data_IF_191070655564
#
_entry.id   IF_191070655564
#
_cell.length_a   1.000
_cell.length_b   1.000
_cell.length_c   1.000
_cell.angle_alpha   90.00
_cell.angle_beta   90.00
_cell.angle_gamma   90.00
#
_symmetry.space_group_name_H-M   'P 1'
#
loop_
_entity.id
_entity.type
_entity.pdbx_description
1 polymer ?
#
# COMPACT_ATOMS: atom_id res chain seq x y z
N UNK A 1 -32.63 -18.91 90.12
CA UNK A 1 -32.83 -17.27 89.25
C UNK A 1 -32.48 -17.81 88.20
N UNK A 2 -32.80 -17.72 86.82
CA UNK A 2 -32.16 -17.57 85.38
C UNK A 2 -31.58 -16.31 85.05
N UNK A 3 -30.21 -16.29 84.45
CA UNK A 3 -30.16 -16.15 82.88
C UNK A 3 -28.57 -16.30 82.64
N UNK A 4 -28.49 -17.03 81.49
CA UNK A 4 -27.79 -17.13 80.81
C UNK A 4 -28.04 -16.93 79.55
N UNK A 5 -27.65 -15.59 78.88
CA UNK A 5 -27.68 -14.63 77.66
C UNK A 5 -27.13 -15.48 76.69
N UNK A 6 -27.43 -16.66 75.94
CA UNK A 6 -26.41 -17.45 74.57
C UNK A 6 -26.80 -16.00 73.65
N UNK A 7 -25.77 -15.18 73.10
CA UNK A 7 -25.62 -14.49 72.22
C UNK A 7 -26.15 -15.32 71.08
N UNK A 8 -26.92 -15.52 70.02
CA UNK A 8 -26.69 -16.32 68.88
C UNK A 8 -26.23 -15.27 67.81
N UNK A 9 -24.60 -15.26 67.47
CA UNK A 9 -24.21 -14.70 66.28
C UNK A 9 -25.23 -15.05 65.15
N UNK A 10 -26.46 -14.52 64.68
CA UNK A 10 -26.76 -15.13 63.20
C UNK A 10 -25.93 -14.28 62.31
N UNK A 11 -25.42 -14.84 61.66
CA UNK A 11 -24.73 -14.92 60.27
C UNK A 11 -25.51 -14.62 59.30
N UNK A 12 -26.07 -13.12 58.91
CA UNK A 12 -26.61 -12.78 57.77
C UNK A 12 -25.80 -13.30 56.81
N UNK A 13 -26.29 -14.54 56.10
CA UNK A 13 -25.30 -14.77 54.09
C UNK A 13 -26.05 -13.62 53.75
N UNK A 14 -25.51 -13.14 53.29
CA UNK A 14 -25.55 -12.19 52.05
C UNK A 14 -25.18 -12.35 50.54
N UNK A 15 -26.57 -13.42 50.58
CA UNK A 15 -26.64 -13.90 49.06
C UNK A 15 -26.89 -12.46 48.34
N UNK A 16 -25.76 -12.06 48.11
CA UNK A 16 -25.31 -11.52 46.59
C UNK A 16 -25.93 -12.02 45.41
N UNK A 17 -26.86 -11.97 45.27
CA UNK A 17 -27.08 -12.20 43.93
C UNK A 17 -26.93 -11.68 42.66
N UNK A 18 -25.71 -11.80 42.37
CA UNK A 18 -24.96 -11.13 41.17
C UNK A 18 -26.33 -11.52 39.90
N UNK A 19 -27.04 -10.85 39.65
CA UNK A 19 -27.63 -10.87 38.15
C UNK A 19 -26.28 -10.78 36.98
N UNK A 20 -26.14 -11.37 36.68
CA UNK A 20 -25.49 -12.20 35.27
C UNK A 20 -26.25 -11.83 34.60
N UNK A 21 -26.37 -10.26 34.24
CA UNK A 21 -27.13 -10.03 32.24
C UNK A 21 -26.41 -10.56 31.90
N UNK A 22 -26.35 -12.10 31.23
CA UNK A 22 -25.14 -12.56 30.03
C UNK A 22 -25.70 -10.96 28.72
N UNK A 23 -25.14 -10.06 28.48
CA UNK A 23 -25.03 -9.19 26.95
C UNK A 23 -24.65 -10.08 26.57
N UNK A 24 -25.70 -11.07 25.50
CA UNK A 24 -25.07 -11.46 24.75
C UNK A 24 -24.85 -10.42 23.23
N UNK A 25 -23.37 -9.73 23.73
CA UNK A 25 -22.79 -9.31 22.43
C UNK A 25 -23.11 -10.49 21.07
N UNK A 26 -24.57 -10.41 20.67
CA UNK A 26 -24.18 -10.70 19.12
C UNK A 26 -23.35 -9.68 18.19
N UNK A 27 -22.31 -10.61 18.42
CA UNK A 27 -21.32 -9.84 17.09
C UNK A 27 -21.52 -10.30 15.93
N UNK A 28 -22.70 -9.29 15.36
CA UNK A 28 -22.81 -9.16 13.91
C UNK A 28 -21.61 -9.49 12.65
N UNK A 29 -21.47 -10.95 13.00
CA UNK A 29 -20.70 -11.28 11.82
C UNK A 29 -21.07 -10.90 10.14
N UNK A 30 -20.10 -9.96 10.02
CA UNK A 30 -20.60 -9.41 8.61
C UNK A 30 -20.12 -10.33 7.86
N UNK A 31 -21.41 -10.62 7.38
CA UNK A 31 -21.32 -11.59 6.27
C UNK A 31 -20.28 -11.11 4.66
N UNK A 32 -18.83 -11.74 4.72
CA UNK A 32 -18.35 -11.29 3.72
C UNK A 32 -18.77 -10.63 2.67
N UNK A 33 -18.81 -9.37 2.37
CA UNK A 33 -19.47 -8.63 1.24
C UNK A 33 -19.05 -9.26 -0.03
N UNK A 34 -20.20 -9.90 -0.42
CA UNK A 34 -20.46 -10.90 -2.13
C UNK A 34 -20.10 -9.36 -2.82
N UNK A 35 -18.40 -9.47 -3.23
CA UNK A 35 -18.34 -8.21 -4.52
C UNK A 35 -17.22 -7.61 -3.63
N UNK A 36 -16.20 -7.29 -4.22
CA UNK A 36 -14.83 -6.45 -4.22
C UNK A 36 -15.46 -4.93 -4.53
N UNK A 37 -16.13 -4.60 -3.47
CA UNK A 37 -16.38 -3.31 -3.23
C UNK A 37 -15.29 -1.86 -3.13
N UNK A 38 -14.70 -1.05 -3.66
CA UNK A 38 -13.68 -0.41 -3.59
C UNK A 38 -14.74 0.72 -2.47
N UNK A 39 -13.74 0.64 -1.34
CA UNK A 39 -14.34 1.08 0.18
C UNK A 39 -12.90 2.14 0.57
N UNK A 40 -13.05 3.11 1.50
CA UNK A 40 -12.00 3.64 2.31
C UNK A 40 -11.48 2.97 3.32
N UNK A 41 -9.86 3.19 3.52
CA UNK A 41 -9.47 2.19 4.41
C UNK A 41 -8.54 3.42 4.94
N UNK A 42 -7.42 2.97 6.05
CA UNK A 42 -6.95 3.92 7.05
C UNK A 42 -5.83 2.94 7.38
N UNK A 43 -4.46 3.34 6.77
CA UNK A 43 -3.56 2.78 6.70
C UNK A 43 -2.64 2.93 8.62
N UNK A 44 -2.48 2.41 9.15
CA UNK A 44 -1.64 2.50 10.74
C UNK A 44 -0.56 1.74 10.38
N UNK A 45 0.14 2.64 10.80
CA UNK A 45 1.58 2.00 11.39
C UNK A 45 2.10 2.18 12.92
N UNK A 46 1.81 1.14 13.36
CA UNK A 46 1.78 1.23 14.88
C UNK A 46 3.36 0.63 15.70
N UNK A 47 3.62 1.55 16.06
CA UNK A 47 5.13 1.57 16.81
C UNK A 47 4.93 0.64 18.35
N UNK A 48 6.05 -0.29 18.35
CA UNK A 48 5.47 -1.16 19.43
C UNK A 48 6.69 -1.09 20.13
N UNK A 49 7.11 -0.89 21.58
CA UNK A 49 8.55 -0.48 22.28
C UNK A 49 8.31 -1.57 23.56
N UNK A 50 9.65 -2.34 23.67
CA UNK A 50 9.50 -3.22 24.94
C UNK A 50 10.54 -2.31 26.29
N UNK A 51 9.85 -1.59 27.07
CA UNK A 51 9.93 -1.12 28.10
C UNK A 51 10.34 -2.06 29.48
N UNK A 52 11.57 -3.28 29.57
CA UNK A 52 11.10 -3.90 30.60
C UNK A 52 9.89 -5.04 30.08
N UNK A 53 9.53 -5.22 31.03
CA UNK A 53 8.09 -6.12 30.82
C UNK A 53 6.51 -5.95 30.40
N UNK A 54 6.60 -4.44 29.74
CA UNK A 54 5.72 -3.91 29.50
C UNK A 54 5.77 -3.53 28.19
N UNK A 55 4.81 -3.89 27.23
CA UNK A 55 4.82 -3.43 25.92
C UNK A 55 4.12 -2.10 25.85
N UNK A 56 4.60 -0.57 24.93
CA UNK A 56 4.30 0.73 24.64
C UNK A 56 4.16 0.41 23.54
N UNK A 57 3.09 1.21 23.13
CA UNK A 57 2.10 1.43 21.78
C UNK A 57 2.37 2.84 21.24
N UNK A 58 2.81 3.28 20.22
CA UNK A 58 2.39 4.63 19.76
C UNK A 58 2.04 4.39 18.33
N UNK A 59 1.27 5.58 17.81
CA UNK A 59 0.94 5.86 16.56
C UNK A 59 2.43 6.45 15.82
N UNK A 60 2.46 5.63 14.60
CA UNK A 60 3.86 6.15 13.99
C UNK A 60 3.68 6.77 12.57
N UNK A 61 2.53 6.32 11.83
CA UNK A 61 2.09 6.65 10.73
C UNK A 61 0.97 6.66 10.60
N UNK A 62 0.09 7.17 10.04
CA UNK A 62 -1.70 7.41 9.52
C UNK A 62 -1.34 7.91 7.78
N UNK A 63 -2.18 6.88 7.26
CA UNK A 63 -2.72 7.03 5.78
C UNK A 63 -3.80 6.98 5.56
N UNK A 64 -4.56 7.58 4.65
CA UNK A 64 -5.75 7.33 4.25
C UNK A 64 -5.86 6.71 3.01
N UNK A 65 -6.54 5.65 2.38
CA UNK A 65 -6.40 4.80 1.66
C UNK A 65 -7.69 4.57 0.97
N UNK A 66 -8.15 4.35 -0.37
CA UNK A 66 -9.11 4.24 -1.06
C UNK A 66 -8.80 2.89 -2.40
N UNK A 67 -9.47 2.03 -2.25
CA UNK A 67 -9.43 0.39 -3.24
C UNK A 67 -10.51 -0.69 -2.76
N UNK A 68 -9.81 -1.93 -3.22
CA UNK A 68 -9.85 -2.65 -2.75
C UNK A 68 -8.91 -3.79 -1.65
N UNK A 69 -8.94 -3.31 -0.63
CA UNK A 69 -7.93 -3.69 0.53
C UNK A 69 -9.17 -5.18 1.40
N UNK A 70 -9.91 -5.68 1.21
CA UNK A 70 -10.98 -6.32 2.07
C UNK A 70 -10.38 -7.61 2.44
N UNK A 71 -9.52 -8.25 1.49
CA UNK A 71 -8.24 -9.32 1.94
C UNK A 71 -6.83 -9.29 2.51
N UNK A 72 -6.71 -8.08 2.53
CA UNK A 72 -5.99 -7.38 3.91
C UNK A 72 -6.33 -6.89 4.78
N UNK A 73 -7.46 -6.67 5.29
CA UNK A 73 -8.07 -6.58 6.92
C UNK A 73 -8.04 -7.96 7.04
N UNK A 74 -7.68 -8.43 8.38
CA UNK A 74 -7.24 -9.37 9.08
C UNK A 74 -8.20 -9.28 10.44
N UNK A 75 -9.82 -10.15 10.04
CA UNK A 75 -10.72 -9.89 10.76
C UNK A 75 -10.31 -10.63 12.15
N UNK A 76 -10.74 -10.40 13.52
CA UNK A 76 -10.56 -10.99 14.46
C UNK A 76 -12.00 -11.71 14.47
N UNK A 77 -11.47 -13.29 14.25
CA UNK A 77 -12.86 -14.11 14.94
C UNK A 77 -12.73 -14.71 16.25
N UNK A 78 -13.64 -14.72 17.47
CA UNK A 78 -13.85 -15.33 18.74
C UNK A 78 -13.52 -16.43 18.72
N UNK A 79 -14.17 -17.57 17.56
CA UNK A 79 -14.39 -19.43 17.46
C UNK A 79 -12.89 -19.67 17.37
N UNK A 80 -12.43 -18.88 16.86
CA UNK A 80 -11.07 -19.82 15.77
C UNK A 80 -9.28 -19.65 16.27
N UNK A 81 -9.43 -19.57 17.94
CA UNK A 81 -7.88 -19.98 18.71
C UNK A 81 -6.63 -19.52 18.07
N UNK A 82 -6.65 -18.62 17.11
CA UNK A 82 -5.20 -17.57 17.11
C UNK A 82 -5.12 -17.09 18.25
N UNK A 83 -3.64 -17.42 19.09
CA UNK A 83 -3.27 -17.12 20.29
C UNK A 83 -2.56 -15.46 19.57
N UNK A 84 -3.15 -14.44 19.22
CA UNK A 84 -2.49 -13.46 18.78
C UNK A 84 -2.46 -12.41 20.02
N UNK A 85 -1.09 -11.84 19.66
CA UNK A 85 -0.63 -11.24 20.81
C UNK A 85 -1.04 -9.52 21.28
N UNK A 86 -1.91 -9.08 20.35
CA UNK A 86 -2.67 -8.02 20.55
C UNK A 86 -3.91 -7.66 19.48
N UNK A 87 -5.05 -7.07 20.55
CA UNK A 87 -6.06 -6.78 19.89
C UNK A 87 -6.58 -5.62 19.51
N UNK A 88 -6.76 -5.06 18.36
CA UNK A 88 -6.40 -3.47 17.58
C UNK A 88 -8.52 -3.20 18.02
N UNK A 89 -8.82 -2.11 18.10
CA UNK A 89 -10.21 -2.16 18.34
C UNK A 89 -10.74 -0.68 18.34
N UNK A 90 -11.24 -0.05 17.04
CA UNK A 90 -11.66 0.55 16.57
C UNK A 90 -13.37 0.86 17.13
N UNK A 91 -13.42 1.97 18.26
CA UNK A 91 -14.61 2.05 18.70
C UNK A 91 -15.52 3.45 18.18
N UNK A 92 -16.57 3.68 18.04
CA UNK A 92 -17.01 4.96 17.68
C UNK A 92 -16.73 5.95 18.65
N UNK A 93 -17.75 7.43 18.27
CA UNK A 93 -17.69 8.55 19.17
C UNK A 93 -18.44 7.88 20.70
N UNK A 94 -19.52 7.14 20.53
CA UNK A 94 -20.01 7.16 21.98
C UNK A 94 -19.18 5.46 22.80
N UNK A 95 -18.09 4.98 22.04
CA UNK A 95 -16.89 4.05 22.91
C UNK A 95 -17.85 2.72 22.55
N UNK A 96 -18.86 2.37 21.84
CA UNK A 96 -19.33 1.23 21.34
C UNK A 96 -18.65 0.50 20.19
N UNK A 97 -18.31 -1.13 20.23
CA UNK A 97 -17.17 -1.64 19.15
C UNK A 97 -17.49 -1.69 17.66
N UNK A 98 -17.08 -0.67 16.98
CA UNK A 98 -17.29 -0.46 15.74
C UNK A 98 -16.15 -2.43 14.82
N UNK A 99 -14.99 -2.37 15.01
CA UNK A 99 -14.14 -3.23 14.64
C UNK A 99 -13.46 -3.54 15.13
N UNK A 100 -13.02 -4.76 14.97
CA UNK A 100 -11.61 -5.35 15.59
C UNK A 100 -11.02 -6.37 14.76
N UNK A 101 -9.15 -5.92 14.97
CA UNK A 101 -8.41 -7.02 14.18
C UNK A 101 -7.57 -7.56 15.43
N UNK A 102 -6.98 -8.49 14.75
CA UNK A 102 -5.68 -9.18 15.56
C UNK A 102 -4.51 -9.12 15.06
N UNK A 103 -3.33 -8.26 15.74
CA UNK A 103 -2.66 -7.79 15.44
C UNK A 103 -1.04 -9.16 16.11
N UNK A 104 -0.46 -9.10 14.91
CA UNK A 104 0.93 -9.97 15.16
C UNK A 104 1.97 -8.97 15.50
N UNK A 105 2.78 -9.45 16.37
CA UNK A 105 4.22 -8.45 16.69
C UNK A 105 4.96 -8.64 15.77
N UNK A 106 5.81 -7.50 15.28
CA UNK A 106 6.82 -7.60 14.18
C UNK A 106 7.84 -7.32 15.10
N UNK A 107 7.96 -7.79 16.10
CA UNK A 107 9.22 -7.53 17.05
C UNK A 107 9.54 -9.28 17.13
N UNK A 108 9.32 -10.12 16.70
CA UNK A 108 9.52 -11.57 16.15
C UNK A 108 9.97 -11.80 14.92
N UNK A 109 11.32 -11.92 14.83
CA UNK A 109 12.03 -12.81 13.40
C UNK A 109 12.58 -14.50 13.41
N UNK A 110 11.43 -14.93 12.98
CA UNK A 110 11.70 -16.87 13.34
C UNK A 110 12.79 -16.87 11.94
N UNK A 111 13.59 -17.32 12.47
CA UNK A 111 14.58 -18.02 10.87
C UNK A 111 14.43 -19.20 11.37
N UNK A 112 14.54 -20.00 10.08
CA UNK A 112 14.90 -21.40 10.03
C UNK A 112 16.35 -21.89 9.33
N UNK A 113 16.91 -22.67 9.67
CA UNK A 113 18.19 -22.64 9.71
C UNK A 113 18.02 -24.06 8.50
N UNK A 114 17.94 -23.87 7.16
CA UNK A 114 17.83 -25.21 5.79
C UNK A 114 19.57 -25.79 5.87
N UNK A 115 19.84 -26.35 6.90
CA UNK A 115 21.01 -27.19 6.61
C UNK A 115 20.71 -28.37 6.27
N UNK A 116 21.47 -29.36 5.41
CA UNK A 116 20.88 -30.69 4.95
C UNK A 116 20.94 -32.12 6.15
N UNK A 117 21.80 -31.16 7.06
CA UNK A 117 21.76 -31.89 8.36
C UNK A 117 20.29 -31.91 9.68
N UNK A 118 19.90 -33.31 9.87
CA UNK A 118 18.75 -33.78 10.57
C UNK A 118 18.25 -32.11 11.98
N UNK A 119 18.99 -31.50 11.89
CA UNK A 119 19.27 -31.01 13.45
C UNK A 119 18.30 -29.64 12.91
N UNK A 120 17.30 -29.50 13.05
CA UNK A 120 16.18 -28.35 12.81
C UNK A 120 16.49 -27.57 13.87
N UNK A 121 17.89 -25.97 13.53
CA UNK A 121 18.36 -24.84 14.47
C UNK A 121 17.92 -23.99 14.15
N UNK A 122 16.20 -24.02 14.05
CA UNK A 122 15.51 -22.64 13.67
C UNK A 122 15.36 -22.03 15.22
N UNK A 123 14.59 -20.50 15.08
CA UNK A 123 14.81 -19.74 16.10
C UNK A 123 14.34 -18.68 16.15
N UNK A 124 13.92 -18.18 17.21
CA UNK A 124 13.19 -16.65 17.19
C UNK A 124 14.32 -15.66 17.80
N UNK A 125 14.49 -14.63 17.12
CA UNK A 125 15.15 -13.46 17.17
C UNK A 125 13.90 -12.60 18.03
N UNK A 126 14.06 -11.85 18.97
CA UNK A 126 12.85 -11.03 19.63
C UNK A 126 14.08 -9.19 19.79
N UNK A 127 13.30 -8.54 19.16
CA UNK A 127 13.64 -7.14 18.98
C UNK A 127 13.28 -6.32 19.94
N UNK A 128 13.69 -5.37 20.53
CA UNK A 128 13.13 -4.08 21.21
C UNK A 128 12.31 -3.51 21.10
N UNK A 129 12.31 -3.46 19.74
CA UNK A 129 11.14 -2.59 19.05
C UNK A 129 10.62 -2.67 17.87
N UNK A 130 9.28 -2.67 17.08
CA UNK A 130 9.09 -3.13 15.38
C UNK A 130 7.86 -1.98 15.45
N UNK A 131 7.24 -2.25 13.96
CA UNK A 131 6.08 -1.52 13.27
C UNK A 131 4.93 -2.29 12.85
N UNK A 132 4.04 -2.49 13.28
CA UNK A 132 3.10 -3.60 13.00
C UNK A 132 2.16 -2.50 12.24
N UNK A 133 2.12 -2.41 10.95
CA UNK A 133 1.28 -1.95 9.60
C UNK A 133 -0.01 -2.78 9.82
N UNK A 134 -1.41 -1.94 10.08
CA UNK A 134 -2.33 -2.76 10.08
C UNK A 134 -3.35 -1.39 8.96
N UNK A 135 -4.28 -2.21 8.26
CA UNK A 135 -5.45 -1.71 7.21
C UNK A 135 -6.38 -1.72 8.24
N UNK A 136 -7.35 -0.55 8.16
CA UNK A 136 -8.25 -0.51 9.47
C UNK A 136 -9.67 0.16 8.27
N UNK A 137 -10.72 -0.46 8.09
CA UNK A 137 -11.91 -0.24 7.53
C UNK A 137 -12.41 0.97 7.88
N UNK A 138 -12.25 2.28 6.84
CA UNK A 138 -13.30 3.51 7.23
C UNK A 138 -14.85 3.36 8.04
N UNK A 139 -15.06 3.46 8.92
CA UNK A 139 -16.33 3.32 9.37
C UNK A 139 -16.74 5.01 9.99
N UNK A 140 -17.67 5.48 9.29
CA UNK A 140 -18.34 7.06 9.62
C UNK A 140 -18.39 6.57 11.39
N UNK A 141 -18.22 7.99 11.99
CA UNK A 141 -17.67 8.32 13.09
C UNK A 141 -17.14 7.61 14.06
N UNK A 142 -15.56 6.91 13.56
CA UNK A 142 -14.54 5.98 14.71
C UNK A 142 -14.27 7.46 15.26
N UNK A 143 -14.48 7.30 16.65
CA UNK A 143 -14.24 8.18 17.77
C UNK A 143 -12.68 7.69 18.55
N UNK A 144 -12.30 6.07 18.50
CA UNK A 144 -10.70 5.87 19.08
C UNK A 144 -10.41 4.80 18.42
N UNK A 145 -9.06 4.54 18.14
CA UNK A 145 -8.74 3.11 17.91
C UNK A 145 -7.50 2.92 18.77
N UNK A 146 -7.57 1.44 19.58
CA UNK A 146 -7.04 0.98 20.75
C UNK A 146 -6.36 -0.07 20.73
N UNK A 147 -5.48 -0.47 21.09
CA UNK A 147 -5.18 -1.66 21.02
C UNK A 147 -5.17 -2.62 22.54
N UNK A 148 -5.70 -3.50 22.65
CA UNK A 148 -5.63 -4.20 24.22
C UNK A 148 -4.40 -5.31 24.04
N UNK A 149 -3.77 -5.25 24.98
CA UNK A 149 -2.40 -5.94 25.68
C UNK A 149 -2.97 -6.60 26.52
N UNK A 150 -3.63 -7.90 27.16
CA UNK A 150 -3.95 -8.66 28.11
C UNK A 150 -4.96 -7.47 28.98
N UNK A 151 -4.46 -6.77 30.06
CA UNK A 151 -5.39 -6.15 31.11
C UNK A 151 -5.25 -4.68 30.34
N UNK A 152 -3.72 -4.30 30.01
CA UNK A 152 -3.78 -3.45 29.14
C UNK A 152 -4.25 -2.42 28.18
N UNK A 153 -5.00 -1.55 27.76
CA UNK A 153 -5.44 -0.71 27.08
C UNK A 153 -5.07 0.46 26.03
N UNK A 154 -4.22 0.30 25.04
CA UNK A 154 -3.74 2.07 24.73
C UNK A 154 -4.21 2.54 23.62
N UNK A 155 -4.49 3.72 24.17
CA UNK A 155 -5.25 4.47 23.21
C UNK A 155 -4.24 5.56 21.75
N UNK A 156 -3.95 5.11 20.76
CA UNK A 156 -3.35 5.37 19.51
C UNK A 156 -3.04 7.18 19.35
N UNK A 157 -4.53 7.70 19.87
CA UNK A 157 -4.95 9.34 19.90
C UNK A 157 -4.78 9.21 18.19
N UNK A 158 -5.29 8.51 17.11
CA UNK A 158 -5.53 8.50 16.35
C UNK A 158 -6.01 9.75 15.62
N UNK A 159 -5.84 10.74 14.83
CA UNK A 159 -6.76 12.18 14.67
C UNK A 159 -7.89 11.84 13.82
N UNK A 160 -9.25 11.25 14.50
CA UNK A 160 -10.46 11.01 13.97
C UNK A 160 -10.71 12.25 13.01
N UNK A 161 -9.93 13.85 13.26
CA UNK A 161 -10.51 14.69 12.30
C UNK A 161 -9.59 14.80 10.83
N UNK A 162 -8.63 14.37 10.59
CA UNK A 162 -8.02 13.92 9.61
C UNK A 162 -8.05 13.13 8.73
N UNK A 163 -8.85 11.95 9.20
CA UNK A 163 -9.23 11.18 8.38
C UNK A 163 -10.25 11.45 7.18
N UNK A 164 -9.78 11.38 6.54
CA UNK A 164 -11.05 11.89 5.24
C UNK A 164 -11.22 10.58 4.04
N UNK A 165 -12.45 10.11 4.27
CA UNK A 165 -12.92 9.17 2.38
C UNK A 165 -13.09 9.79 2.19
N UNK A 166 -11.90 10.45 1.00
CA UNK A 166 -11.72 10.64 -0.34
C UNK A 166 -11.37 9.80 -1.48
N UNK A 167 -12.02 9.53 -2.26
CA UNK A 167 -11.69 8.43 -3.58
C UNK A 167 -10.35 9.09 -3.83
N UNK A 168 -9.00 8.52 -3.40
CA UNK A 168 -7.80 9.35 -3.64
C UNK A 168 -7.72 9.52 -5.55
N UNK A 169 -7.53 8.08 -5.87
CA UNK A 169 -7.17 7.74 -7.26
C UNK A 169 -8.53 6.60 -7.54
N UNK A 170 -8.42 6.12 -9.18
CA UNK A 170 -9.43 5.42 -9.23
C UNK A 170 -8.72 3.82 -9.67
N UNK A 171 -7.65 3.60 -9.26
CA UNK A 171 -7.32 2.21 -9.00
C UNK A 171 -7.04 1.84 -7.86
N UNK A 172 -6.71 0.48 -7.67
CA UNK A 172 -6.44 0.32 -5.83
C UNK A 172 -4.65 0.39 -5.86
N UNK A 173 -4.15 0.47 -4.49
CA UNK A 173 -3.19 1.19 -3.99
C UNK A 173 -2.79 2.20 -4.23
N UNK A 174 -3.44 3.07 -5.19
CA UNK A 174 -3.14 4.41 -5.30
C UNK A 174 -3.50 5.98 -4.17
N UNK A 175 -2.46 6.73 -4.28
CA UNK A 175 -2.61 7.72 -3.28
C UNK A 175 -2.59 9.20 -4.03
N UNK A 176 -3.28 10.03 -4.04
CA UNK A 176 -3.30 11.17 -4.54
C UNK A 176 -4.92 11.83 -4.39
N UNK A 177 -4.70 13.43 -4.77
CA UNK A 177 -6.25 14.05 -4.77
C UNK A 177 -7.11 14.14 -6.13
N UNK A 178 -8.44 13.53 -5.97
CA UNK A 178 -8.63 13.63 -7.42
C UNK A 178 -9.38 14.91 -8.31
N UNK A 179 -9.09 15.94 -8.18
CA UNK A 179 -9.14 17.21 -8.19
C UNK A 179 -8.04 17.84 -9.53
N UNK A 180 -6.69 16.75 -9.19
CA UNK A 180 -5.74 17.28 -10.40
C UNK A 180 -5.82 16.07 -11.44
N UNK A 181 -6.37 15.29 -11.93
CA UNK A 181 -6.75 13.91 -12.81
C UNK A 181 -5.15 13.24 -13.19
N UNK A 182 -4.45 13.68 -12.03
CA UNK A 182 -3.27 12.78 -11.84
C UNK A 182 -2.58 11.93 -10.49
N UNK A 183 -3.42 10.35 -11.05
CA UNK A 183 -3.17 9.22 -9.78
C UNK A 183 -1.74 8.69 -10.45
N UNK A 184 -1.10 8.61 -9.66
CA UNK A 184 0.32 7.61 -10.38
C UNK A 184 1.43 7.36 -9.31
N UNK A 185 1.08 6.09 -8.51
CA UNK A 185 2.18 6.45 -7.81
C UNK A 185 3.34 5.09 -7.92
N UNK A 186 4.51 6.26 -8.16
CA UNK A 186 5.64 5.17 -8.50
C UNK A 186 5.49 5.26 -10.17
N UNK A 187 5.00 5.70 -10.58
CA UNK A 187 4.71 5.97 -11.80
C UNK A 187 5.03 7.45 -12.19
N UNK A 188 5.92 7.81 -13.46
CA UNK A 188 6.59 9.06 -13.80
C UNK A 188 5.25 9.79 -14.48
N UNK A 189 4.73 10.81 -14.20
CA UNK A 189 3.84 11.55 -15.00
C UNK A 189 4.57 11.80 -16.39
N UNK A 190 4.24 11.41 -17.56
CA UNK A 190 4.78 12.07 -18.90
C UNK A 190 3.59 13.02 -19.02
N UNK A 191 4.29 14.11 -18.85
CA UNK A 191 3.18 16.15 -18.50
C UNK A 191 4.23 16.13 -19.76
N UNK A 192 4.31 15.33 -21.20
CA UNK A 192 4.30 15.88 -22.12
C UNK A 192 3.14 16.86 -22.60
N UNK A 193 2.94 17.64 -23.39
CA UNK A 193 1.93 17.98 -23.94
C UNK A 193 1.76 16.89 -25.28
N UNK A 194 0.48 16.42 -25.42
CA UNK A 194 1.00 14.98 -26.32
C UNK A 194 1.32 15.61 -27.56
N UNK A 195 2.49 14.85 -27.75
CA UNK A 195 3.32 15.46 -29.19
C UNK A 195 2.82 14.34 -29.97
N UNK A 196 1.61 15.02 -30.77
CA UNK A 196 1.14 14.27 -32.06
C UNK A 196 1.62 14.66 -33.35
N UNK A 197 2.68 13.90 -33.57
CA UNK A 197 4.01 14.09 -35.05
C UNK A 197 2.78 14.16 -36.22
N UNK A 198 3.04 15.13 -37.15
CA UNK A 198 2.41 15.77 -37.54
C UNK A 198 1.10 16.74 -37.52
N UNK A 199 1.28 17.42 -36.56
CA UNK A 199 -0.11 17.92 -36.07
C UNK A 199 1.02 18.93 -35.58
N UNK A 200 1.21 20.12 -36.90
CA UNK A 200 2.23 21.46 -37.71
C UNK A 200 0.90 22.55 -36.81
N UNK A 201 -0.30 22.75 -36.73
CA UNK A 201 -0.83 23.89 -36.41
C UNK A 201 -1.56 23.72 -34.61
N UNK A 202 -1.10 22.61 -34.20
CA UNK A 202 -1.49 22.22 -32.48
C UNK A 202 -2.72 22.08 -32.51
N UNK A 203 -3.83 21.93 -33.29
CA UNK A 203 -5.04 21.97 -32.63
C UNK A 203 -5.66 20.44 -32.26
N UNK A 204 -4.74 19.50 -32.08
CA UNK A 204 -4.55 18.46 -32.01
C UNK A 204 -5.18 17.30 -32.57
N UNK A 205 -5.17 17.35 -33.79
CA UNK A 205 -5.64 16.55 -35.35
C UNK A 205 -4.77 16.41 -36.67
N UNK A 206 -4.11 15.43 -36.47
CA UNK A 206 -3.73 15.59 -37.56
C UNK A 206 -4.64 15.28 -39.05
N UNK A 207 -4.37 16.70 -40.10
CA UNK A 207 -5.51 16.95 -40.91
C UNK A 207 -4.82 17.65 -42.17
N UNK A 208 -5.82 18.56 -42.41
CA UNK A 208 -5.50 19.60 -43.93
C UNK A 208 -5.03 20.32 -43.75
N UNK A 209 -4.96 21.40 -42.15
CA UNK A 209 -4.41 22.33 -41.75
C UNK A 209 -3.13 22.06 -41.55
N UNK A 210 -3.12 21.07 -40.78
CA UNK A 210 -1.23 20.76 -41.23
C UNK A 210 -0.57 20.70 -42.49
N UNK A 211 -1.00 20.21 -43.23
CA UNK A 211 -0.27 20.29 -44.79
C UNK A 211 -0.49 21.23 -44.78
N UNK A 212 -1.53 22.42 -44.96
CA UNK A 212 -1.47 23.89 -45.10
C UNK A 212 -0.26 24.39 -44.53
N UNK A 213 0.35 24.54 -43.15
CA UNK A 213 0.90 24.65 -42.28
C UNK A 213 2.49 23.63 -42.92
N UNK A 214 2.75 22.92 -43.14
CA UNK A 214 3.54 22.23 -44.02
C UNK A 214 4.33 22.57 -45.04
N UNK A 215 3.04 22.78 -45.89
CA UNK A 215 3.19 23.78 -47.60
C UNK A 215 3.72 24.68 -47.44
N UNK A 216 3.27 25.56 -46.45
CA UNK A 216 4.18 27.37 -46.01
C UNK A 216 5.17 27.07 -45.52
N UNK A 217 5.61 26.43 -44.99
CA UNK A 217 7.09 25.91 -44.09
C UNK A 217 8.36 25.31 -45.41
N UNK A 218 7.91 24.49 -46.34
CA UNK A 218 8.34 23.39 -47.04
C UNK A 218 9.71 24.12 -47.84
N UNK A 219 10.96 23.82 -47.48
CA UNK A 219 12.18 23.90 -48.07
C UNK A 219 12.74 25.21 -47.31
N UNK A 220 12.03 25.44 -45.93
CA UNK A 220 13.34 26.39 -44.76
C UNK A 220 13.73 25.24 -44.17
N UNK A 221 14.77 26.40 -44.06
CA UNK A 221 15.98 26.03 -42.58
C UNK A 221 16.21 26.76 -41.80
N UNK A 222 15.49 26.32 -40.69
CA UNK A 222 15.23 27.60 -39.67
C UNK A 222 15.11 26.86 -38.22
N UNK A 223 15.81 27.27 -36.94
CA UNK A 223 15.35 26.54 -35.73
C UNK A 223 13.56 27.32 -35.39
N UNK A 224 12.88 26.14 -34.66
CA UNK A 224 11.28 26.14 -34.18
C UNK A 224 10.56 26.17 -35.42
N UNK A 225 10.83 25.48 -36.93
CA UNK A 225 9.64 25.56 -37.50
C UNK A 225 9.04 24.50 -37.09
N UNK A 226 7.62 25.15 -36.86
CA UNK A 226 6.64 24.24 -36.22
C UNK A 226 6.29 22.50 -37.21
N UNK A 227 6.82 23.01 -38.51
CA UNK A 227 6.54 21.27 -39.37
C UNK A 227 7.93 20.28 -39.23
N UNK A 228 8.90 21.11 -39.04
CA UNK A 228 10.23 20.07 -38.74
C UNK A 228 10.10 19.22 -37.56
N UNK A 229 9.54 17.72 -38.25
CA UNK A 229 9.07 16.82 -37.36
C UNK A 229 10.20 15.82 -36.78
N UNK A 230 10.69 15.71 -37.99
CA UNK A 230 12.44 14.70 -37.56
C UNK A 230 13.48 15.56 -36.78
N UNK A 231 13.32 16.74 -36.41
CA UNK A 231 14.23 18.06 -35.70
C UNK A 231 15.57 18.46 -36.41
N UNK A 232 15.46 17.83 -37.68
CA UNK A 232 16.78 17.65 -38.85
C UNK A 232 16.88 19.48 -38.98
N UNK A 233 16.27 20.50 -38.73
CA UNK A 233 16.39 21.61 -38.57
C UNK A 233 15.97 22.61 -39.93
N UNK A 234 15.73 21.62 -41.23
CA UNK A 234 14.70 21.89 -42.34
C UNK A 234 13.24 21.44 -42.16
N UNK A 235 12.62 21.76 -43.33
CA UNK A 235 10.91 21.30 -43.39
C UNK A 235 11.17 20.34 -44.93
N UNK A 236 11.42 19.00 -45.06
CA UNK A 236 11.55 18.33 -46.61
C UNK A 236 9.92 17.12 -46.26
N UNK A 237 10.34 16.50 -47.58
CA UNK A 237 9.65 15.02 -47.63
C UNK A 237 9.77 14.27 -46.37
N UNK A 238 10.78 14.20 -45.54
CA UNK A 238 11.34 13.32 -44.16
C UNK A 238 10.16 13.94 -43.36
N UNK A 239 9.77 15.48 -42.92
CA UNK A 239 8.77 15.79 -42.01
C UNK A 239 7.43 15.31 -42.87
N UNK A 240 6.85 15.38 -43.86
CA UNK A 240 5.95 14.72 -44.57
C UNK A 240 5.36 13.56 -44.42
N UNK A 241 6.28 12.64 -43.93
CA UNK A 241 5.95 11.09 -43.51
C UNK A 241 4.99 11.05 -42.26
N UNK A 242 5.40 11.84 -41.39
CA UNK A 242 4.56 12.28 -39.59
C UNK A 242 3.56 12.59 -40.79
N UNK A 243 2.78 13.48 -40.99
CA UNK A 243 1.43 13.74 -41.23
C UNK A 243 0.97 12.77 -42.41
N UNK A 244 1.64 12.09 -42.86
CA UNK A 244 1.17 10.80 -43.97
C UNK A 244 0.65 9.62 -42.71
N UNK A 245 1.59 9.44 -41.99
CA UNK A 245 1.46 8.27 -41.17
C UNK A 245 0.41 8.39 -39.97
N UNK A 246 0.02 9.79 -39.83
CA UNK A 246 -0.84 10.14 -38.47
C UNK A 246 -2.20 11.03 -39.04
N UNK A 247 -2.29 10.58 -40.27
CA UNK A 247 -3.55 11.64 -40.60
C UNK A 247 -4.51 10.97 -39.94
N UNK A 248 -5.41 11.85 -39.56
CA UNK A 248 -6.85 11.43 -38.69
C UNK A 248 -6.44 11.00 -37.60
N UNK A 249 -5.72 11.11 -36.87
CA UNK A 249 -4.90 10.76 -35.36
C UNK A 249 -5.07 12.47 -34.79
N UNK A 250 -5.76 11.35 -33.14
CA UNK A 250 -5.97 12.48 -32.22
C UNK A 250 -5.06 12.20 -31.71
N UNK A 251 -4.53 13.27 -30.67
CA UNK A 251 -3.45 12.81 -29.33
C UNK A 251 -4.11 12.02 -28.45
N UNK A 252 -3.43 10.91 -28.67
CA UNK A 252 -3.40 10.07 -27.96
C UNK A 252 -3.29 10.58 -26.26
N UNK A 253 -4.50 10.45 -25.32
CA UNK A 253 -4.30 11.05 -24.34
C UNK A 253 -3.33 10.91 -23.09
N UNK A 254 -2.44 11.11 -22.85
CA UNK A 254 -1.00 10.39 -22.63
C UNK A 254 -1.39 10.34 -20.79
N UNK A 255 -2.63 9.61 -20.81
CA UNK A 255 -2.96 9.28 -19.49
C UNK A 255 -2.47 8.11 -19.50
N UNK A 256 -1.40 7.50 -18.88
CA UNK A 256 -0.63 5.97 -18.94
C UNK A 256 0.32 6.62 -17.73
N UNK A 257 -0.09 5.69 -16.83
CA UNK A 257 0.65 5.34 -15.69
C UNK A 257 1.81 4.43 -16.38
N UNK A 258 3.45 4.93 -16.27
CA UNK A 258 4.47 3.96 -17.05
C UNK A 258 5.00 3.20 -15.20
N UNK A 259 5.34 2.29 -15.56
CA UNK A 259 5.75 1.55 -14.22
C UNK A 259 7.23 1.51 -13.89
N UNK A 260 7.90 2.53 -14.17
CA UNK A 260 9.34 2.23 -14.04
C UNK A 260 10.18 1.00 -13.14
N UNK A 261 11.02 0.60 -12.98
CA UNK A 261 11.34 -0.61 -12.25
C UNK A 261 10.77 -1.61 -12.16
N UNK A 262 10.27 -2.11 -13.36
CA UNK A 262 9.23 -3.71 -13.12
C UNK A 262 10.28 -4.47 -13.57
N UNK A 263 11.52 -4.03 -14.90
CA UNK A 263 12.24 -4.67 -15.67
C UNK A 263 11.71 -4.73 -16.87
N UNK A 264 10.85 -4.25 -17.68
CA UNK A 264 10.25 -4.56 -18.88
C UNK A 264 9.88 -3.01 -19.18
N UNK A 265 10.54 -2.90 -20.67
CA UNK A 265 10.35 -1.77 -21.08
C UNK A 265 9.05 -1.84 -22.01
N UNK A 266 7.86 -1.05 -21.77
CA UNK A 266 7.13 -0.91 -22.82
C UNK A 266 7.03 0.41 -23.62
N UNK A 267 6.18 0.49 -24.79
CA UNK A 267 5.91 0.93 -25.98
C UNK A 267 5.39 2.25 -24.91
N UNK A 268 5.05 2.52 -23.84
CA UNK A 268 4.91 3.97 -22.93
C UNK A 268 5.29 4.03 -22.01
N UNK A 269 6.90 3.65 -21.69
CA UNK A 269 7.97 3.79 -21.62
C UNK A 269 8.77 4.63 -21.83
N UNK A 270 8.68 5.65 -21.53
CA UNK A 270 9.69 6.67 -21.73
C UNK A 270 11.42 6.12 -21.38
N UNK A 271 12.42 5.83 -22.64
CA UNK A 271 14.01 6.02 -21.57
C UNK A 271 14.15 6.83 -20.99
N UNK A 272 14.03 8.31 -21.12
CA UNK A 272 14.87 9.02 -20.89
C UNK A 272 14.06 8.75 -19.17
N UNK A 273 12.76 8.96 -18.79
CA UNK A 273 11.84 8.51 -17.67
C UNK A 273 12.13 7.59 -17.25
N UNK A 274 12.13 6.59 -17.45
CA UNK A 274 12.38 5.12 -16.84
C UNK A 274 13.52 4.57 -17.39
N UNK A 275 14.88 4.95 -17.07
CA UNK A 275 16.13 4.68 -17.52
C UNK A 275 16.16 3.22 -17.09
N UNK A 276 15.83 2.89 -15.74
CA UNK A 276 16.39 1.31 -15.38
C UNK A 276 15.45 0.16 -15.99
N UNK A 277 14.76 0.43 -16.52
CA UNK A 277 14.15 -0.87 -17.82
C UNK A 277 13.84 -0.89 -19.14
N UNK A 278 14.25 0.44 -19.61
CA UNK A 278 14.08 0.42 -21.02
C UNK A 278 16.19 1.20 -21.71
N UNK A 279 16.94 1.39 -20.84
CA UNK A 279 18.32 1.62 -20.82
C UNK A 279 18.81 0.08 -20.82
N UNK A 280 19.35 -0.57 -22.20
CA UNK A 280 19.82 -1.36 -22.65
C UNK A 280 21.22 -1.67 -21.84
N UNK A 281 21.65 -0.52 -21.63
CA UNK A 281 23.46 -0.52 -20.36
C UNK A 281 23.83 -0.85 -19.15
N UNK A 282 22.26 -1.42 -18.26
CA UNK A 282 22.31 -2.21 -17.45
C UNK A 282 22.41 -3.40 -17.09
N UNK A 283 23.32 -3.47 -17.05
CA UNK A 283 24.48 -5.03 -17.32
C UNK A 283 24.27 -5.71 -15.79
N UNK A 284 23.78 -6.23 -14.72
CA UNK A 284 24.31 -7.28 -14.09
C UNK A 284 25.55 -7.87 -14.05
N UNK A 285 26.35 -8.07 -13.34
CA UNK A 285 27.54 -8.65 -13.03
C UNK A 285 27.22 -10.39 -13.64
N UNK A 286 27.96 -11.07 -14.17
CA UNK A 286 27.94 -12.42 -15.25
C UNK A 286 27.28 -13.71 -13.94
N UNK A 287 27.21 -13.64 -12.52
CA UNK A 287 26.92 -13.99 -11.77
C UNK A 287 25.09 -13.81 -11.23
N UNK A 288 24.95 -12.43 -11.42
CA UNK A 288 23.80 -12.30 -10.92
C UNK A 288 22.60 -12.07 -12.10
N UNK A 289 21.22 -11.94 -11.77
CA UNK A 289 20.31 -12.25 -11.95
C UNK A 289 19.92 -10.68 -12.36
N UNK A 290 19.53 -10.40 -13.36
CA UNK A 290 18.12 -8.98 -13.39
C UNK A 290 17.01 -9.23 -12.83
N UNK A 291 16.50 -8.51 -11.76
CA UNK A 291 15.41 -8.45 -11.04
C UNK A 291 15.11 -7.18 -11.34
N UNK A 292 13.82 -6.92 -11.41
CA UNK A 292 12.87 -5.27 -11.34
C UNK A 292 13.72 -4.55 -10.74
N UNK A 293 14.17 -4.28 -8.83
CA UNK A 293 14.73 -3.09 -8.91
C UNK A 293 16.42 -3.77 -8.45
N UNK A 294 16.87 -4.85 -9.00
CA UNK A 294 18.32 -4.92 -8.60
C UNK A 294 18.89 -6.25 -9.45
N UNK A 295 20.42 -6.72 -8.96
CA UNK A 295 21.14 -7.80 -9.65
C UNK A 295 21.15 -8.59 -7.65
N UNK A 296 20.30 -9.90 -8.29
CA UNK A 296 20.24 -11.04 -7.06
C UNK A 296 21.38 -12.34 -7.25
N UNK A 297 22.16 -12.95 -6.47
CA UNK A 297 22.65 -13.98 -6.76
C UNK A 297 22.09 -15.14 -6.73
N UNK A 298 22.17 -16.10 -8.04
CA UNK A 298 20.98 -17.37 -7.63
C UNK A 298 21.26 -18.42 -6.39
N UNK A 299 20.21 -18.36 -6.10
CA UNK A 299 19.89 -18.84 -4.80
C UNK A 299 19.20 -18.29 -3.48
N UNK A 300 19.13 -17.46 -3.64
CA UNK A 300 18.40 -16.93 -2.39
C UNK A 300 16.49 -16.64 -2.49
N UNK A 301 16.19 -17.33 -1.10
CA UNK A 301 14.58 -17.15 -1.36
C UNK A 301 14.06 -16.45 0.00
N UNK A 302 13.03 -15.39 -0.79
CA UNK A 302 12.52 -14.90 0.53
C UNK A 302 10.91 -15.47 1.17
N UNK A 303 10.69 -15.70 2.21
CA UNK A 303 9.63 -16.05 2.79
C UNK A 303 8.98 -14.94 3.48
N UNK A 304 7.34 -14.77 2.98
CA UNK A 304 6.92 -13.67 3.92
C UNK A 304 6.92 -14.12 5.57
N UNK A 305 6.10 -12.98 5.96
CA UNK A 305 5.84 -13.26 7.41
C UNK A 305 4.88 -14.67 8.20
N UNK A 306 3.94 -14.68 6.71
CA UNK A 306 2.90 -15.85 6.88
C UNK A 306 3.67 -17.30 6.55
N UNK A 307 4.45 -17.44 5.92
CA UNK A 307 5.35 -18.57 5.50
C UNK A 307 4.78 -19.10 4.37
N UNK A 308 4.38 -18.07 3.70
CA UNK A 308 3.94 -18.30 2.06
C UNK A 308 5.02 -18.35 1.05
N UNK A 309 5.29 -18.80 0.18
CA UNK A 309 6.37 -18.56 -0.92
C UNK A 309 6.27 -17.64 -1.50
N UNK A 310 6.31 -16.73 -1.39
CA UNK A 310 6.72 -15.26 -2.57
C UNK A 310 7.76 -15.89 -3.92
N UNK A 311 6.99 -16.19 -5.02
CA UNK A 311 7.25 -15.96 -6.26
C UNK A 311 7.96 -14.80 -6.68
N UNK A 312 9.39 -14.54 -7.55
CA UNK A 312 9.73 -13.19 -7.61
C UNK A 312 9.04 -12.44 -8.84
N UNK A 313 7.76 -13.16 -9.08
CA UNK A 313 6.65 -11.90 -9.78
C UNK A 313 5.79 -11.15 -8.82
N UNK A 314 6.01 -11.20 -7.83
CA UNK A 314 4.80 -10.84 -7.03
C UNK A 314 5.52 -9.71 -6.08
N UNK A 315 6.84 -8.81 -6.07
CA UNK A 315 6.77 -8.10 -5.18
C UNK A 315 6.31 -6.60 -5.85
N UNK A 316 5.11 -6.36 -5.44
CA UNK A 316 4.90 -4.63 -5.35
C UNK A 316 4.32 -4.62 -3.60
N UNK A 317 4.76 -3.32 -3.73
CA UNK A 317 5.31 -2.32 -2.43
C UNK A 317 6.05 -2.77 -1.33
N UNK A 318 6.50 -1.53 -0.52
CA UNK A 318 7.24 -1.47 0.12
C UNK A 318 8.86 -1.97 0.68
N UNK A 319 9.85 -0.99 0.31
CA UNK A 319 11.17 -1.04 0.54
C UNK A 319 11.91 -0.19 1.29
N UNK A 320 11.50 0.52 2.76
CA UNK A 320 11.83 0.78 3.59
C UNK A 320 12.83 0.40 4.86
N UNK A 321 12.70 -1.15 4.93
CA UNK A 321 13.38 -1.99 5.94
C UNK A 321 13.88 -2.92 5.45
N UNK A 322 14.78 -3.00 4.50
CA UNK A 322 16.05 -4.24 4.46
C UNK A 322 16.84 -3.52 4.71
N UNK A 323 17.89 -4.02 6.14
CA UNK A 323 18.69 -3.88 6.62
C UNK A 323 19.93 -5.01 5.71
N UNK A 324 20.61 -3.95 5.01
CA UNK A 324 21.93 -5.38 4.23
C UNK A 324 22.82 -5.50 5.56
N UNK A 325 22.82 -7.10 5.54
CA UNK A 325 24.24 -7.52 6.52
C UNK A 325 25.56 -6.86 6.19
N UNK A 326 26.00 -6.07 6.84
CA UNK A 326 27.35 -5.21 7.04
C UNK A 326 28.65 -6.32 6.58
N UNK A 327 28.95 -6.50 4.79
CA UNK A 327 29.91 -7.14 4.37
C UNK A 327 30.90 -6.55 5.15
N UNK A 328 31.79 -7.52 6.43
CA UNK A 328 33.07 -7.54 6.74
C UNK A 328 33.99 -8.54 5.37
#
# INVERSE_FOLDING_TARGET
>A
MNNKTKIISAAILLVVVIAVFGFRMTGKVIDEPEGLVESCFIRLEIGEDKIGEEIQFSLVGQENLYGNYGGLVDYYDDDGGIAEDYLLRVNDLEGDLLFSSALSSSRFVFYDNFGEDEEDLGGVLETESGIIPVIVPYIENIGSIRIENGEVETDLNVNVGEIICERTCMAEGETGSSDDESCCIGFIKSGGEPILLGDADGDGVVGELDTAVFQSQFGLIEEGLSADFDGDGDVDLSDFTFIRENMGGEPKTPFTCVNCGDGVCSDDEDPDLCPEDCIPEFSCPEDMIKMAYACSTSGQRFEDWRGDWISTDTMIGDTENYILPSLD
#
